data_IF_187677865988
#
_entry.id   IF_187677865988
#
_cell.length_a   1.000
_cell.length_b   1.000
_cell.length_c   1.000
_cell.angle_alpha   90.00
_cell.angle_beta   90.00
_cell.angle_gamma   90.00
#
_symmetry.space_group_name_H-M   'P 1'
#
loop_
_entity.id
_entity.type
_entity.pdbx_description
1 polymer ?
#
# COMPACT_ATOMS: atom_id res chain seq x y z
N UNK A 1 -1.93 -6.28 -9.62
CA UNK A 1 -1.62 -7.16 -8.46
C UNK A 1 -2.90 -8.24 -8.37
N UNK A 2 -4.28 -7.92 -7.87
CA UNK A 2 -5.18 -8.67 -7.89
C UNK A 2 -5.59 -9.27 -9.33
N UNK A 3 -5.20 -8.46 -10.35
CA UNK A 3 -5.72 -9.67 -11.46
C UNK A 3 -4.70 -10.47 -11.71
N UNK A 4 -3.77 -10.04 -11.56
CA UNK A 4 -2.06 -11.07 -11.64
C UNK A 4 -2.64 -12.36 -11.06
N UNK A 5 -3.10 -12.14 -9.28
CA UNK A 5 -3.24 -13.45 -8.66
C UNK A 5 -4.37 -14.03 -8.71
N UNK A 6 -5.51 -13.33 -9.74
CA UNK A 6 -7.19 -14.06 -10.18
C UNK A 6 -6.82 -14.72 -11.62
N UNK A 7 -5.58 -14.45 -11.97
CA UNK A 7 -4.99 -15.26 -13.45
C UNK A 7 -4.66 -16.83 -13.42
N UNK A 8 -5.37 -17.19 -13.98
CA UNK A 8 -5.16 -18.71 -14.22
C UNK A 8 -4.14 -19.41 -14.93
N UNK A 9 -3.12 -18.44 -15.16
CA UNK A 9 -1.84 -19.00 -15.86
C UNK A 9 -0.48 -18.19 -14.75
N UNK A 10 -1.28 -18.35 -13.60
CA UNK A 10 -0.16 -17.72 -12.43
C UNK A 10 -0.43 -18.91 -11.32
N UNK A 11 0.71 -19.33 -10.58
CA UNK A 11 0.25 -19.74 -9.16
C UNK A 11 1.11 -18.55 -7.94
N UNK A 12 -0.17 -18.48 -6.90
CA UNK A 12 0.13 -17.68 -6.33
C UNK A 12 0.12 -18.42 -4.73
N UNK A 13 1.39 -18.07 -4.49
CA UNK A 13 1.89 -18.61 -2.89
C UNK A 13 1.94 -17.79 -2.12
N UNK A 14 1.28 -17.92 -0.71
CA UNK A 14 1.36 -16.99 0.38
C UNK A 14 1.92 -17.42 1.70
N UNK A 15 3.26 -16.61 2.74
CA UNK A 15 3.23 -17.29 3.66
C UNK A 15 3.44 -15.98 4.39
N UNK A 16 3.29 -16.66 5.86
CA UNK A 16 2.73 -15.45 7.14
C UNK A 16 4.29 -15.55 7.99
N UNK A 17 4.60 -14.37 8.68
CA UNK A 17 5.57 -13.83 9.22
C UNK A 17 5.53 -14.96 10.65
N UNK A 18 4.65 -15.33 10.91
CA UNK A 18 4.19 -16.60 11.87
C UNK A 18 4.67 -18.26 11.26
N UNK A 19 4.41 -18.39 10.19
CA UNK A 19 4.86 -19.48 9.69
C UNK A 19 6.46 -20.04 9.44
N UNK A 20 7.21 -18.26 9.55
CA UNK A 20 8.68 -18.83 9.97
C UNK A 20 9.21 -18.35 10.84
N UNK A 21 8.40 -18.85 12.33
CA UNK A 21 8.70 -18.20 13.50
C UNK A 21 9.47 -18.86 14.17
N UNK A 22 10.01 -20.24 13.95
CA UNK A 22 11.24 -20.40 14.22
C UNK A 22 12.21 -20.42 13.78
N UNK A 23 12.53 -19.18 12.33
CA UNK A 23 13.82 -18.48 12.46
C UNK A 23 13.72 -17.18 12.74
N UNK A 24 12.96 -16.73 13.63
CA UNK A 24 12.30 -15.44 13.78
C UNK A 24 12.69 -15.53 15.42
N UNK A 25 14.03 -13.62 16.21
CA UNK A 25 13.75 -13.94 17.03
C UNK A 25 12.42 -13.64 17.94
N UNK A 26 12.29 -14.53 18.98
CA UNK A 26 10.94 -14.31 20.14
C UNK A 26 10.68 -12.74 20.64
N UNK A 27 11.78 -11.65 20.77
CA UNK A 27 11.37 -11.03 21.06
C UNK A 27 11.11 -9.73 19.88
N UNK A 28 11.65 -10.18 18.39
CA UNK A 28 11.09 -9.58 17.42
C UNK A 28 9.87 -9.51 17.13
N UNK A 29 9.37 -11.10 16.95
CA UNK A 29 7.56 -11.35 17.19
C UNK A 29 7.15 -10.91 17.60
N UNK A 30 7.04 -10.74 18.53
CA UNK A 30 6.64 -10.77 19.59
C UNK A 30 6.00 -8.90 19.85
N UNK A 31 7.12 -8.55 19.32
CA UNK A 31 6.84 -6.85 18.92
C UNK A 31 6.48 -6.69 17.84
N UNK A 32 6.85 -7.27 16.77
CA UNK A 32 5.77 -6.98 15.93
C UNK A 32 4.39 -6.70 15.81
N UNK A 33 3.71 -8.46 16.16
CA UNK A 33 2.49 -8.72 16.68
C UNK A 33 1.99 -7.89 17.75
N UNK A 34 2.41 -7.09 18.28
CA UNK A 34 1.90 -6.13 19.24
C UNK A 34 1.44 -5.05 18.86
N UNK A 35 2.69 -5.06 17.89
CA UNK A 35 2.37 -3.24 17.17
C UNK A 35 1.47 -3.47 16.43
N UNK A 36 1.55 -4.55 15.06
CA UNK A 36 0.70 -4.46 13.98
C UNK A 36 -0.42 -5.41 13.82
N UNK A 37 -0.40 -6.21 14.82
CA UNK A 37 -0.69 -7.58 14.07
C UNK A 37 -2.22 -7.47 14.34
N UNK A 38 -2.83 -6.36 15.06
CA UNK A 38 -4.85 -6.29 14.78
C UNK A 38 -5.10 -5.12 13.47
N UNK A 39 -4.09 -4.80 12.99
CA UNK A 39 -4.15 -3.80 12.11
C UNK A 39 -4.32 -4.28 10.21
N UNK A 40 -5.05 -3.49 9.52
CA UNK A 40 -5.29 -3.67 7.98
C UNK A 40 -3.72 -3.75 7.48
N UNK A 41 -2.77 -3.08 8.27
CA UNK A 41 -1.49 -2.56 7.93
C UNK A 41 -0.77 -4.29 8.11
N UNK A 42 -0.83 -4.80 9.20
CA UNK A 42 -0.22 -5.75 9.46
C UNK A 42 -0.68 -7.28 9.39
N UNK A 43 -2.24 -7.56 8.32
CA UNK A 43 -2.79 -8.45 7.29
C UNK A 43 -1.58 -8.11 6.06
N UNK A 44 -1.24 -6.59 5.53
CA UNK A 44 -0.90 -6.90 4.41
C UNK A 44 0.70 -7.57 4.92
N UNK A 45 1.32 -6.90 5.71
CA UNK A 45 2.96 -6.88 5.91
C UNK A 45 3.46 -7.92 6.95
N UNK A 46 2.13 -8.49 7.95
CA UNK A 46 2.76 -10.21 8.64
C UNK A 46 2.28 -11.05 8.26
N UNK A 47 0.95 -10.90 7.39
CA UNK A 47 -0.13 -11.93 6.80
C UNK A 47 0.37 -12.22 5.24
N UNK A 48 0.58 -11.69 4.81
CA UNK A 48 0.67 -11.63 3.66
C UNK A 48 -0.31 -11.14 2.53
N UNK A 49 -1.18 -10.37 2.84
CA UNK A 49 -3.18 -10.52 1.94
C UNK A 49 -2.86 -9.14 1.51
N UNK A 50 -3.17 -9.40 0.01
CA UNK A 50 -3.68 -7.91 -0.68
C UNK A 50 -4.89 -7.38 -0.13
N UNK A 51 -4.44 -6.39 0.93
CA UNK A 51 -5.95 -5.50 1.45
C UNK A 51 -6.16 -4.58 0.61
N UNK A 52 -7.00 -4.22 -0.19
CA UNK A 52 -7.70 -3.22 -0.97
C UNK A 52 -7.82 -2.41 -0.43
N UNK A 53 -9.02 -1.81 0.72
CA UNK A 53 -9.25 -0.62 0.74
C UNK A 53 -9.31 -0.50 2.88
N UNK A 54 -9.04 0.69 3.15
CA UNK A 54 -9.15 0.93 4.52
C UNK A 54 -10.55 1.58 4.51
N UNK A 55 -11.08 1.63 5.54
CA UNK A 55 -12.33 1.96 5.56
C UNK A 55 -12.50 3.36 5.63
N UNK A 56 -11.41 4.05 6.45
CA UNK A 56 -11.28 5.26 6.80
C UNK A 56 -10.37 5.84 5.62
N UNK A 57 -10.36 5.57 4.31
CA UNK A 57 -9.60 6.26 3.04
C UNK A 57 -10.61 6.98 2.21
N UNK A 58 -9.96 7.82 2.73
CA UNK A 58 -10.88 9.53 1.85
C UNK A 58 -11.28 9.36 0.42
N UNK A 59 -10.43 8.25 -0.09
CA UNK A 59 -10.54 7.98 -1.99
C UNK A 59 -10.82 6.21 -2.05
N UNK A 60 -11.85 6.07 -2.63
CA UNK A 60 -11.91 4.90 -3.48
C UNK A 60 -10.81 4.27 -4.60
N UNK A 61 -10.25 3.32 -4.89
CA UNK A 61 -9.59 2.67 -6.21
C UNK A 61 -10.48 2.73 -7.22
N UNK A 62 -11.79 1.95 -6.88
CA UNK A 62 -12.48 1.92 -7.75
C UNK A 62 -13.23 3.44 -8.48
N UNK A 63 -13.68 4.50 -7.69
CA UNK A 63 -13.65 5.68 -7.89
C UNK A 63 -12.76 6.01 -8.76
N UNK A 64 -11.34 6.28 -8.33
CA UNK A 64 -9.94 6.92 -9.38
C UNK A 64 -10.57 5.89 -10.18
N UNK A 65 -10.42 4.67 -10.71
CA UNK A 65 -10.21 3.81 -12.02
C UNK A 65 -11.31 4.65 -12.76
N UNK A 66 -12.71 4.26 -12.44
CA UNK A 66 -13.96 4.93 -13.17
C UNK A 66 -13.63 6.42 -14.12
N UNK A 67 -12.79 7.03 -13.11
CA UNK A 67 -12.74 8.69 -13.33
C UNK A 67 -11.52 8.77 -14.10
N UNK A 68 -10.45 7.81 -14.54
CA UNK A 68 -9.35 7.93 -15.15
C UNK A 68 -9.70 8.27 -17.03
N UNK A 69 -9.42 8.86 -17.58
CA UNK A 69 -9.67 9.47 -19.15
C UNK A 69 -8.12 9.63 -19.73
N UNK A 70 -8.12 9.13 -20.92
CA UNK A 70 -6.48 9.37 -21.55
C UNK A 70 -6.15 10.59 -22.18
N UNK A 71 -7.33 11.19 -22.55
CA UNK A 71 -6.85 12.72 -23.22
C UNK A 71 -8.08 13.72 -22.21
N UNK A 72 -7.25 14.85 -21.99
CA UNK A 72 -8.35 16.08 -21.41
C UNK A 72 -9.64 16.65 -22.51
N UNK A 73 -10.38 17.06 -21.81
CA UNK A 73 -11.27 18.02 -22.85
C UNK A 73 -10.99 19.24 -22.78
N UNK A 74 -11.69 20.14 -23.51
CA UNK A 74 -11.04 21.30 -23.70
C UNK A 74 -11.04 22.02 -22.08
N UNK A 75 -10.20 22.75 -22.03
CA UNK A 75 -9.76 23.05 -20.71
C UNK A 75 -9.90 24.97 -20.76
N UNK A 76 -10.55 25.46 -19.65
CA UNK A 76 -10.75 26.96 -19.58
C UNK A 76 -9.91 27.40 -18.91
N UNK A 77 -9.15 26.61 -18.02
CA UNK A 77 -8.46 27.19 -17.05
C UNK A 77 -7.13 25.75 -16.98
N UNK A 78 -5.63 26.08 -16.29
CA UNK A 78 -4.68 25.72 -16.15
C UNK A 78 -4.39 26.22 -14.11
N UNK A 79 -4.60 25.25 -13.98
CA UNK A 79 -4.26 25.31 -11.89
C UNK A 79 -2.59 24.30 -11.66
N UNK A 80 -1.85 24.96 -10.92
CA UNK A 80 -0.71 23.90 -11.28
C UNK A 80 -0.56 24.09 -9.62
N UNK A 81 -0.13 22.53 -8.90
CA UNK A 81 -0.16 22.71 -7.52
C UNK A 81 1.34 22.10 -7.74
N UNK A 82 1.72 22.58 -6.13
CA UNK A 82 3.03 22.46 -5.38
C UNK A 82 3.19 21.71 -4.68
N UNK A 83 3.85 21.32 -3.94
CA UNK A 83 3.89 20.68 -2.80
C UNK A 83 5.66 20.26 -2.16
N UNK A 84 6.16 21.79 -1.63
CA UNK A 84 7.67 21.99 -1.76
C UNK A 84 7.79 21.22 -0.21
N UNK A 85 9.28 20.61 -0.17
CA UNK A 85 9.98 20.18 0.86
C UNK A 85 10.10 21.42 1.80
N UNK A 86 9.86 20.84 2.73
CA UNK A 86 10.24 21.73 4.33
C UNK A 86 11.07 21.97 4.87
N UNK A 87 12.53 21.22 4.46
CA UNK A 87 13.98 21.31 4.93
C UNK A 87 14.49 20.96 3.50
N UNK A 88 16.23 21.00 3.82
CA UNK A 88 16.70 21.28 2.28
C UNK A 88 18.09 20.96 3.24
N UNK A 89 18.36 19.70 3.34
CA UNK A 89 19.42 18.89 3.82
C UNK A 89 19.49 17.47 3.42
N UNK A 90 20.70 16.78 3.05
CA UNK A 90 21.15 15.71 2.30
C UNK A 90 20.11 14.40 2.29
N UNK A 91 19.42 13.98 3.11
CA UNK A 91 18.12 12.94 3.43
C UNK A 91 16.96 13.55 3.29
N UNK A 92 16.97 14.78 2.82
CA UNK A 92 15.22 15.14 2.64
C UNK A 92 14.85 14.43 0.46
N UNK A 93 14.75 12.88 0.65
CA UNK A 93 14.09 12.63 -0.39
C UNK A 93 13.13 12.11 -0.72
N UNK A 94 11.85 12.81 0.47
CA UNK A 94 10.53 12.14 0.92
C UNK A 94 9.19 13.19 0.96
N UNK A 95 9.90 13.65 -0.50
CA UNK A 95 8.40 14.75 -1.21
C UNK A 95 7.79 14.23 -2.32
N UNK A 96 6.74 13.65 -2.35
CA UNK A 96 6.17 12.64 -3.38
C UNK A 96 5.85 11.43 -2.19
#
# INVERSE_FOLDING_TARGET
MKQLVADWTTVTTRSRTLDNAANLAPGFLAQVMRRYGNTAFGRQELDGEIVDQLDSGLWRRERIAAQRITAPPDLTRIVVAVDPPVTSNANSDACG
#
